data_IF_829161337282
#
_entry.id   IF_829161337282
#
_cell.length_a   1.000
_cell.length_b   1.000
_cell.length_c   1.000
_cell.angle_alpha   90.00
_cell.angle_beta   90.00
_cell.angle_gamma   90.00
#
_symmetry.space_group_name_H-M   'P 1'
#
loop_
_entity.id
_entity.type
_entity.pdbx_description
1 polymer ?
#
# COMPACT_ATOMS: atom_id res chain seq x y z
N UNK A 1 -13.84 67.96 40.48
CA UNK A 1 -14.02 66.68 39.95
C UNK A 1 -12.83 67.26 39.10
N UNK A 2 -11.47 66.55 38.27
CA UNK A 2 -11.14 66.92 37.07
C UNK A 2 -10.76 65.31 36.97
N UNK A 3 -11.39 64.71 35.87
CA UNK A 3 -10.53 63.29 35.56
C UNK A 3 -9.97 63.51 34.59
N UNK A 4 -8.30 63.13 34.37
CA UNK A 4 -7.79 62.85 33.29
C UNK A 4 -7.98 61.75 32.43
N UNK A 5 -7.96 61.76 31.30
CA UNK A 5 -8.20 60.45 30.58
C UNK A 5 -6.89 59.88 30.15
N UNK A 6 -6.82 58.48 30.15
CA UNK A 6 -5.60 57.77 30.46
C UNK A 6 -5.34 57.41 29.02
N UNK A 7 -4.29 57.81 28.48
CA UNK A 7 -3.92 57.16 26.82
C UNK A 7 -3.72 55.88 26.66
N UNK A 8 -4.46 55.10 25.99
CA UNK A 8 -4.94 54.45 25.30
C UNK A 8 -3.78 53.48 24.35
N UNK A 9 -2.45 53.40 24.72
CA UNK A 9 -1.70 52.78 24.00
C UNK A 9 -2.14 51.60 22.99
N UNK A 10 -2.93 51.88 21.87
CA UNK A 10 -3.04 51.19 21.18
C UNK A 10 -1.96 50.59 20.64
N UNK A 11 -1.75 49.10 20.96
CA UNK A 11 -0.88 48.00 20.33
C UNK A 11 -1.61 48.18 18.74
N UNK A 12 -0.74 48.41 17.90
CA UNK A 12 -0.59 48.04 16.49
C UNK A 12 -0.52 46.71 16.53
N UNK A 13 -1.63 45.85 15.95
CA UNK A 13 -0.55 44.40 15.62
C UNK A 13 0.66 44.56 14.62
N UNK A 14 1.83 44.26 15.31
CA UNK A 14 2.80 43.97 14.12
C UNK A 14 2.77 43.43 12.77
N UNK A 15 3.07 44.30 11.39
CA UNK A 15 2.45 43.75 10.37
C UNK A 15 3.86 42.17 10.63
N UNK A 16 2.94 40.93 10.53
CA UNK A 16 3.62 39.60 10.69
C UNK A 16 4.51 39.97 9.60
N UNK A 17 6.42 39.38 9.78
CA UNK A 17 7.47 39.80 9.04
C UNK A 17 6.89 38.60 7.93
N UNK A 18 6.63 39.36 6.18
CA UNK A 18 6.38 38.72 5.17
C UNK A 18 7.14 37.28 5.10
N UNK A 19 8.46 37.29 5.28
CA UNK A 19 9.09 36.22 5.98
C UNK A 19 8.85 35.13 7.13
N UNK A 20 8.22 35.35 7.69
CA UNK A 20 7.28 34.48 8.85
C UNK A 20 6.36 33.79 8.12
N UNK A 21 5.39 34.76 7.50
CA UNK A 21 4.59 34.83 6.67
C UNK A 21 4.58 33.59 5.56
N UNK A 22 5.79 33.60 4.42
CA UNK A 22 5.81 32.80 3.58
C UNK A 22 6.30 31.19 4.19
N UNK A 23 7.15 30.93 5.63
CA UNK A 23 7.77 30.54 6.11
C UNK A 23 6.87 29.38 6.26
N UNK A 24 5.36 29.78 7.45
CA UNK A 24 4.09 29.07 7.59
C UNK A 24 3.51 28.75 6.39
N UNK A 25 3.06 29.10 5.54
CA UNK A 25 2.20 28.89 4.28
C UNK A 25 3.28 27.84 3.58
N UNK A 26 4.47 28.17 3.52
CA UNK A 26 5.55 26.78 2.59
C UNK A 26 5.18 25.33 3.91
N UNK A 27 5.66 25.53 5.06
CA UNK A 27 5.06 24.49 5.94
C UNK A 27 3.66 23.41 6.28
N UNK A 28 2.32 24.59 5.77
CA UNK A 28 1.32 24.55 5.67
C UNK A 28 0.64 23.00 4.62
N UNK A 29 1.64 23.98 3.20
CA UNK A 29 1.95 23.30 2.11
C UNK A 29 2.32 21.72 2.43
N UNK A 30 3.45 21.80 2.51
CA UNK A 30 4.16 20.41 2.97
C UNK A 30 3.05 19.72 3.76
N UNK A 31 2.51 19.91 5.10
CA UNK A 31 1.67 18.98 5.67
C UNK A 31 0.33 18.85 4.75
N UNK A 32 -0.20 19.05 3.61
CA UNK A 32 -1.85 19.26 2.99
C UNK A 32 -0.81 18.41 2.18
N UNK A 33 0.09 18.30 1.57
CA UNK A 33 0.49 17.32 0.76
C UNK A 33 1.31 15.71 1.04
N UNK A 34 1.65 16.10 2.41
CA UNK A 34 2.08 14.20 3.33
C UNK A 34 0.87 14.22 3.70
N UNK A 35 -0.52 15.11 3.91
CA UNK A 35 -1.76 14.06 3.61
C UNK A 35 -2.10 13.60 2.32
N UNK A 36 -2.22 14.13 1.52
CA UNK A 36 -2.12 13.94 0.39
C UNK A 36 -1.68 12.43 -0.21
N UNK A 37 -0.30 12.41 0.15
CA UNK A 37 0.34 11.32 -0.47
C UNK A 37 0.23 9.97 0.21
N UNK A 38 -0.14 10.28 2.12
CA UNK A 38 -0.74 9.17 2.59
C UNK A 38 -2.13 8.60 2.32
N UNK A 39 -3.36 9.56 1.88
CA UNK A 39 -4.50 9.27 1.10
C UNK A 39 -4.42 8.23 -0.33
N UNK A 40 -3.28 8.53 -1.03
CA UNK A 40 -2.65 8.09 -2.27
C UNK A 40 -1.88 6.58 -2.18
N UNK A 41 -1.28 6.75 -0.99
CA UNK A 41 0.16 5.77 -0.64
C UNK A 41 -0.15 5.16 0.93
N UNK A 42 -0.76 3.67 0.77
CA UNK A 42 -0.85 3.04 2.24
C UNK A 42 0.79 3.30 2.92
N UNK A 43 1.11 4.35 3.37
CA UNK A 43 2.23 4.69 4.05
C UNK A 43 2.29 5.67 5.02
N UNK A 44 3.51 5.81 6.04
CA UNK A 44 3.77 6.77 7.31
C UNK A 44 3.83 7.76 6.40
N UNK A 45 3.31 9.00 7.45
CA UNK A 45 3.74 10.77 7.29
C UNK A 45 5.68 10.66 6.97
N UNK A 46 6.48 10.22 7.57
CA UNK A 46 7.81 10.02 7.18
C UNK A 46 8.15 9.56 5.97
N UNK A 47 7.31 8.38 5.45
CA UNK A 47 7.96 7.44 4.45
C UNK A 47 6.74 8.79 3.23
N UNK A 48 6.12 9.71 3.36
CA UNK A 48 5.31 10.57 2.55
C UNK A 48 6.33 11.49 2.51
N UNK A 49 7.32 12.17 3.39
CA UNK A 49 7.80 13.48 3.02
C UNK A 49 9.28 12.48 2.93
N UNK A 50 9.90 11.66 2.75
CA UNK A 50 11.00 11.00 2.11
C UNK A 50 10.55 10.76 0.61
N UNK A 51 9.03 10.47 0.13
CA UNK A 51 9.00 10.83 -1.36
C UNK A 51 9.08 12.25 -1.58
N UNK A 52 8.86 13.21 -1.35
CA UNK A 52 9.09 14.75 -1.36
C UNK A 52 10.32 15.10 -1.68
N UNK A 53 11.21 14.38 -0.95
CA UNK A 53 12.78 14.69 -1.00
C UNK A 53 13.23 13.65 -1.99
N UNK A 54 13.08 12.74 -2.21
CA UNK A 54 13.60 11.98 -3.16
C UNK A 54 12.99 12.49 -4.66
N UNK A 55 12.06 12.56 -4.85
CA UNK A 55 11.63 13.40 -5.99
C UNK A 55 11.94 14.82 -6.11
N UNK A 56 12.43 15.76 -5.58
CA UNK A 56 13.22 17.03 -5.39
C UNK A 56 14.41 17.20 -5.84
N UNK A 57 15.18 15.92 -5.25
CA UNK A 57 16.45 15.13 -5.53
C UNK A 57 16.47 14.84 -6.89
N UNK A 58 15.19 14.04 -7.44
CA UNK A 58 15.85 13.66 -8.83
C UNK A 58 15.50 14.60 -9.86
N UNK A 59 14.91 15.87 -9.69
CA UNK A 59 14.61 16.54 -10.45
C UNK A 59 15.37 18.24 -10.34
N UNK A 60 16.52 17.69 -9.62
CA UNK A 60 17.16 19.36 -9.05
C UNK A 60 16.14 20.49 -8.32
N UNK A 61 14.89 19.61 -7.69
CA UNK A 61 13.85 20.97 -7.38
C UNK A 61 14.24 21.19 -5.88
N UNK A 62 13.23 22.21 -4.82
CA UNK A 62 13.35 21.93 -4.05
C UNK A 62 12.01 21.18 -3.33
N UNK A 63 12.20 20.61 -1.78
CA UNK A 63 10.91 19.91 -1.33
C UNK A 63 9.85 20.74 -1.55
N UNK A 64 9.55 21.74 -1.00
CA UNK A 64 8.63 22.71 -1.41
C UNK A 64 8.15 22.75 -2.47
N UNK A 65 8.52 22.54 -4.00
CA UNK A 65 8.33 22.67 -4.97
C UNK A 65 7.49 21.25 -5.41
N UNK A 66 8.33 19.80 -4.85
CA UNK A 66 7.72 19.01 -5.07
C UNK A 66 6.35 18.99 -3.89
N UNK A 67 6.17 19.75 -2.75
CA UNK A 67 4.72 19.28 -2.18
C UNK A 67 3.51 20.36 -2.83
N UNK A 68 4.18 21.61 -3.60
CA UNK A 68 3.18 21.87 -4.98
C UNK A 68 2.97 21.22 -5.71
N UNK A 69 3.60 20.20 -6.51
CA UNK A 69 3.19 19.66 -7.41
C UNK A 69 2.58 18.42 -7.08
N UNK A 70 2.80 17.65 -5.82
CA UNK A 70 1.87 16.91 -5.28
C UNK A 70 0.20 17.37 -5.25
N UNK A 71 -0.22 18.52 -4.21
CA UNK A 71 -1.11 19.28 -4.11
C UNK A 71 -2.13 19.44 -5.71
N UNK A 72 -1.04 19.83 -6.85
CA UNK A 72 -1.44 19.83 -7.61
C UNK A 72 -1.64 18.46 -8.87
N UNK A 73 -1.55 17.25 -8.11
CA UNK A 73 -2.25 16.35 -8.67
C UNK A 73 -3.65 15.98 -8.30
N UNK A 74 -3.66 16.39 -7.60
CA UNK A 74 -5.84 16.59 -6.94
C UNK A 74 -6.28 17.62 -8.13
N UNK A 75 -5.60 18.49 -8.90
CA UNK A 75 -6.38 19.44 -9.57
C UNK A 75 -6.39 19.43 -10.96
N UNK A 76 -5.86 18.07 -11.47
CA UNK A 76 -5.60 17.69 -12.76
C UNK A 76 -5.55 18.47 -14.20
N UNK A 77 -4.54 19.08 -13.74
CA UNK A 77 -3.52 19.83 -14.57
C UNK A 77 -2.68 19.24 -15.95
N UNK A 78 -2.94 20.17 -16.68
CA UNK A 78 -2.10 19.62 -18.03
C UNK A 78 -0.74 19.32 -18.16
N UNK A 79 -0.28 18.76 -18.62
CA UNK A 79 1.20 18.34 -18.68
C UNK A 79 1.87 18.44 -17.68
N UNK A 80 2.02 16.48 -17.36
CA UNK A 80 3.12 16.77 -16.37
C UNK A 80 4.34 17.03 -16.00
N UNK A 81 4.57 18.29 -14.78
CA UNK A 81 5.89 18.58 -14.70
C UNK A 81 7.51 17.37 -14.30
N UNK A 82 7.79 17.74 -14.92
CA UNK A 82 9.20 16.66 -14.22
C UNK A 82 8.76 16.06 -12.70
N UNK A 83 8.83 17.00 -12.13
CA UNK A 83 8.71 16.67 -10.40
C UNK A 83 7.19 15.94 -10.33
N UNK A 84 6.47 16.36 -10.84
CA UNK A 84 5.27 15.24 -10.86
C UNK A 84 5.32 14.03 -11.46
N UNK A 85 6.05 13.65 -12.57
CA UNK A 85 6.21 12.42 -13.25
C UNK A 85 7.35 11.96 -12.30
N UNK A 86 8.37 12.41 -11.48
CA UNK A 86 8.81 11.94 -10.53
C UNK A 86 8.21 11.41 -9.54
N UNK A 87 7.45 12.18 -9.45
CA UNK A 87 6.84 11.99 -7.66
C UNK A 87 5.71 10.47 -8.02
N UNK A 88 4.89 10.42 -9.65
CA UNK A 88 4.19 9.74 -9.50
C UNK A 88 4.72 8.55 -9.98
N UNK A 89 6.10 8.63 -10.08
CA UNK A 89 6.88 7.14 -10.07
C UNK A 89 7.38 6.87 -8.83
N UNK A 90 7.79 7.55 -7.81
CA UNK A 90 8.19 7.53 -6.59
C UNK A 90 6.65 6.80 -5.51
N UNK A 91 6.09 7.15 -5.92
CA UNK A 91 4.09 6.66 -5.58
C UNK A 91 4.27 5.16 -6.33
N UNK A 92 4.76 5.04 -7.42
CA UNK A 92 4.26 3.75 -7.95
C UNK A 92 5.18 2.73 -7.16
N UNK A 93 6.47 3.20 -7.36
CA UNK A 93 7.56 1.93 -6.81
C UNK A 93 7.32 2.25 -4.88
N UNK A 94 6.63 3.11 -4.23
CA UNK A 94 6.01 3.13 -2.61
C UNK A 94 4.88 1.69 -2.45
N UNK A 95 3.87 1.92 -3.65
CA UNK A 95 3.11 0.71 -3.64
C UNK A 95 3.44 -0.37 -4.40
N UNK A 96 4.24 -0.35 -4.68
CA UNK A 96 4.89 -1.83 -5.17
C UNK A 96 5.60 -3.00 -4.17
N UNK A 97 6.41 -2.32 -2.95
CA UNK A 97 6.65 -2.64 -2.12
C UNK A 97 8.18 -2.38 -2.66
N UNK A 98 9.27 -2.91 -1.60
CA UNK A 98 10.32 -3.04 -2.31
C UNK A 98 10.40 -4.26 -2.90
N UNK A 99 11.17 -3.96 -4.58
CA UNK A 99 11.56 -4.89 -5.20
C UNK A 99 11.40 -6.11 -4.33
N UNK A 100 11.24 -6.96 -4.46
CA UNK A 100 11.47 -8.45 -3.69
C UNK A 100 12.24 -8.89 -4.63
N UNK A 101 13.72 -9.01 -4.63
CA UNK A 101 14.42 -9.81 -5.59
C UNK A 101 14.00 -10.83 -6.12
N UNK A 102 14.29 -11.27 -7.59
CA UNK A 102 13.81 -12.49 -7.66
C UNK A 102 13.94 -13.73 -6.71
N UNK A 103 13.28 -14.40 -5.79
CA UNK A 103 13.54 -14.96 -4.74
C UNK A 103 12.61 -15.49 -3.62
N UNK A 104 12.29 -14.20 -3.12
CA UNK A 104 12.00 -14.02 -1.73
C UNK A 104 9.88 -14.13 -2.40
N UNK A 105 9.72 -15.10 -2.66
CA UNK A 105 7.87 -15.49 -2.98
C UNK A 105 7.30 -15.78 -1.33
N UNK A 106 6.63 -14.67 -0.39
CA UNK A 106 6.06 -15.53 0.18
C UNK A 106 4.94 -16.79 -0.24
N UNK A 107 5.53 -17.83 0.33
CA UNK A 107 4.76 -19.03 0.24
C UNK A 107 3.55 -19.85 1.35
N UNK A 108 2.93 -20.10 1.40
CA UNK A 108 1.75 -20.74 2.19
C UNK A 108 2.50 -21.47 3.08
N UNK A 109 2.27 -21.96 4.48
CA UNK A 109 2.62 -22.49 4.73
C UNK A 109 2.56 -24.33 4.38
N UNK A 110 3.47 -24.83 4.50
CA UNK A 110 3.01 -26.43 3.51
C UNK A 110 1.86 -27.41 4.23
N UNK A 111 1.58 -27.30 5.60
CA UNK A 111 0.26 -27.73 6.28
C UNK A 111 -1.21 -27.31 5.90
N UNK A 112 -1.01 -25.89 5.52
CA UNK A 112 -2.38 -25.23 4.56
C UNK A 112 -2.68 -25.28 3.44
N UNK A 113 -1.16 -25.62 2.54
CA UNK A 113 -1.46 -26.28 1.24
C UNK A 113 -2.01 -27.25 0.89
N UNK A 114 -1.70 -27.99 2.04
CA UNK A 114 -1.92 -29.72 1.98
C UNK A 114 -3.66 -29.73 2.09
N UNK A 115 -3.67 -28.98 3.16
CA UNK A 115 -5.35 -29.05 3.39
C UNK A 115 -5.94 -28.51 2.19
N UNK A 116 -6.19 -27.44 1.67
CA UNK A 116 -6.48 -27.45 0.81
C UNK A 116 -6.57 -27.91 -0.53
N UNK A 117 -5.21 -28.10 -0.80
CA UNK A 117 -5.09 -29.21 -1.94
C UNK A 117 -6.01 -30.38 -1.71
N UNK A 118 -6.51 -31.61 -0.38
CA UNK A 118 -6.93 -31.98 -0.22
C UNK A 118 -8.48 -31.75 -0.44
N UNK A 119 -8.98 -31.16 -0.33
CA UNK A 119 -9.97 -29.92 0.03
C UNK A 119 -10.63 -29.95 -1.50
N UNK A 120 -9.94 -29.50 -2.63
CA UNK A 120 -10.53 -29.50 -3.79
C UNK A 120 -10.55 -30.86 -4.61
N UNK A 121 -9.41 -31.60 -4.04
CA UNK A 121 -9.54 -33.05 -4.43
C UNK A 121 -11.15 -34.05 -3.61
N UNK A 122 -11.09 -33.54 -2.86
CA UNK A 122 -12.81 -34.19 -1.78
C UNK A 122 -13.74 -33.59 -3.14
N UNK A 123 -14.18 -32.20 -3.13
CA UNK A 123 -14.70 -31.41 -3.55
C UNK A 123 -15.22 -31.69 -4.86
N UNK A 124 -14.08 -32.33 -6.02
CA UNK A 124 -14.00 -32.55 -7.26
C UNK A 124 -14.50 -34.09 -7.47
N UNK A 125 -13.99 -34.96 -5.92
CA UNK A 125 -14.83 -35.76 -6.35
C UNK A 125 -15.98 -36.05 -6.23
N UNK A 126 -17.31 -35.35 -5.20
CA UNK A 126 -18.41 -34.64 -5.20
C UNK A 126 -19.20 -34.67 -6.20
N UNK A 127 -18.62 -33.12 -6.74
CA UNK A 127 -18.94 -32.69 -8.20
C UNK A 127 -19.28 -33.77 -9.19
N UNK A 128 -18.06 -34.66 -9.36
CA UNK A 128 -18.20 -35.58 -10.34
C UNK A 128 -19.57 -36.83 -9.77
N UNK A 129 -19.43 -36.97 -8.73
CA UNK A 129 -20.48 -37.78 -8.25
C UNK A 129 -22.46 -37.14 -8.27
N UNK A 130 -22.43 -36.09 -8.00
CA UNK A 130 -23.32 -34.87 -8.42
C UNK A 130 -23.19 -33.79 -9.49
N UNK A 131 -22.87 -33.88 -10.22
CA UNK A 131 -22.88 -32.14 -11.56
C UNK A 131 -23.61 -31.70 -11.59
N UNK A 132 -25.20 -31.55 -11.22
CA UNK A 132 -25.98 -30.66 -10.52
C UNK A 132 -26.56 -30.22 -9.59
N UNK A 133 -25.44 -30.55 -8.43
CA UNK A 133 -25.73 -29.54 -7.27
C UNK A 133 -24.81 -28.39 -7.35
N UNK A 134 -25.47 -27.33 -7.83
CA UNK A 134 -24.71 -25.76 -7.77
C UNK A 134 -24.58 -25.59 -6.24
N UNK A 135 -24.27 -26.24 -5.36
CA UNK A 135 -24.08 -25.71 -4.03
C UNK A 135 -22.18 -26.56 -3.83
N UNK A 136 -22.14 -28.07 -3.92
CA UNK A 136 -20.97 -28.28 -4.60
C UNK A 136 -20.26 -27.85 -5.21
N UNK A 137 -20.67 -27.17 -6.36
CA UNK A 137 -20.02 -26.42 -7.56
C UNK A 137 -19.58 -25.12 -7.11
N UNK A 138 -20.20 -24.38 -5.93
CA UNK A 138 -19.70 -22.96 -5.79
C UNK A 138 -18.06 -23.61 -5.05
N UNK A 139 -18.49 -24.26 -4.02
CA UNK A 139 -17.67 -24.58 -3.36
C UNK A 139 -16.36 -25.38 -3.51
N UNK A 140 -16.33 -25.94 -5.13
CA UNK A 140 -15.47 -26.48 -5.86
C UNK A 140 -14.62 -25.06 -6.77
N UNK A 141 -15.39 -24.25 -7.27
CA UNK A 141 -14.65 -23.13 -7.52
C UNK A 141 -14.35 -22.14 -6.43
N UNK A 142 -14.57 -21.61 -5.29
CA UNK A 142 -14.07 -21.42 -4.71
C UNK A 142 -12.76 -22.21 -3.88
N UNK A 143 -13.01 -23.02 -3.56
CA UNK A 143 -11.60 -23.86 -3.27
C UNK A 143 -10.50 -23.79 -4.49
N UNK A 144 -10.44 -23.81 -5.92
CA UNK A 144 -9.87 -23.36 -7.25
C UNK A 144 -9.38 -21.65 -6.94
N UNK A 145 -10.06 -20.98 -6.74
CA UNK A 145 -10.17 -19.36 -6.67
C UNK A 145 -8.99 -19.63 -5.44
N UNK A 146 -9.35 -19.95 -4.23
CA UNK A 146 -8.60 -20.21 -3.12
C UNK A 146 -6.77 -20.42 -3.57
N UNK A 147 -6.97 -21.74 -4.14
CA UNK A 147 -5.77 -21.97 -4.90
C UNK A 147 -4.54 -21.06 -5.70
N UNK A 148 -5.62 -20.14 -6.66
CA UNK A 148 -5.20 -19.35 -7.91
C UNK A 148 -4.30 -18.17 -6.64
N UNK A 149 -5.09 -17.86 -6.03
CA UNK A 149 -4.76 -16.47 -4.83
C UNK A 149 -2.87 -16.99 -4.08
N UNK A 150 -3.63 -18.05 -4.13
CA UNK A 150 -2.20 -18.47 -2.77
C UNK A 150 -0.94 -18.57 -3.66
N UNK A 151 -1.30 -19.18 -5.12
CA UNK A 151 -0.36 -19.74 -5.86
C UNK A 151 0.62 -18.70 -6.78
N UNK A 152 -0.51 -17.57 -6.71
CA UNK A 152 -0.18 -16.04 -7.45
C UNK A 152 -0.76 -16.62 -9.28
N UNK A 153 -1.35 -17.67 -9.31
CA UNK A 153 -2.20 -18.22 -10.97
C UNK A 153 -2.91 -17.69 -11.23
N UNK A 154 -3.06 -17.19 -12.43
CA UNK A 154 -4.18 -16.52 -13.47
C UNK A 154 -5.21 -17.71 -13.88
N UNK A 155 -4.45 -19.01 -13.79
CA UNK A 155 -5.81 -20.19 -14.35
C UNK A 155 -5.99 -21.19 -13.09
N UNK A 156 -6.76 -22.12 -13.13
CA UNK A 156 -7.09 -23.33 -12.00
C UNK A 156 -5.76 -23.98 -12.36
N UNK A 157 -5.69 -24.56 -13.73
CA UNK A 157 -4.35 -25.61 -13.90
C UNK A 157 -3.30 -25.20 -13.90
N UNK A 158 -2.88 -24.17 -13.63
CA UNK A 158 -1.33 -23.31 -13.52
C UNK A 158 -0.96 -23.47 -11.63
N UNK A 159 -2.30 -23.07 -11.47
CA UNK A 159 -2.17 -22.69 -9.56
C UNK A 159 -2.28 -24.41 -9.13
N UNK A 160 -2.99 -25.61 -9.36
CA UNK A 160 -2.97 -26.72 -8.91
C UNK A 160 -1.44 -27.32 -9.25
N UNK A 161 -1.42 -27.24 -10.41
CA UNK A 161 -0.04 -27.65 -10.67
C UNK A 161 1.18 -27.43 -9.91
N UNK A 162 1.33 -25.88 -9.52
CA UNK A 162 2.27 -25.51 -8.59
C UNK A 162 2.11 -25.90 -7.20
N UNK A 163 0.53 -25.81 -6.92
CA UNK A 163 0.70 -26.22 -5.60
C UNK A 163 0.77 -27.67 -5.48
N UNK A 164 0.75 -28.75 -5.94
CA UNK A 164 0.91 -30.36 -5.89
C UNK A 164 2.82 -30.11 -6.12
N UNK A 165 3.10 -29.28 -7.09
CA UNK A 165 4.59 -28.97 -6.64
C UNK A 165 5.35 -28.93 -5.74
N UNK A 166 4.57 -28.24 -4.69
CA UNK A 166 4.98 -27.63 -3.60
C UNK A 166 5.00 -28.75 -2.62
N UNK A 167 3.72 -29.12 -2.36
CA UNK A 167 3.18 -30.31 -1.32
C UNK A 167 4.29 -31.43 -1.61
N UNK A 168 4.76 -32.29 -2.78
CA UNK A 168 5.03 -33.15 -2.99
C UNK A 168 6.83 -32.73 -2.88
N UNK A 169 7.06 -31.32 -3.49
CA UNK A 169 9.06 -31.07 -3.00
C UNK A 169 9.05 -30.93 -1.32
N UNK A 170 8.03 -30.95 -0.20
CA UNK A 170 8.16 -30.61 1.15
C UNK A 170 8.26 -32.23 1.62
N UNK A 171 8.86 -32.68 2.41
CA UNK A 171 9.16 -33.70 3.11
C UNK A 171 7.97 -33.69 4.16
N UNK A 172 7.20 -34.50 4.44
CA UNK A 172 5.75 -34.60 5.72
C UNK A 172 6.73 -34.25 6.57
N UNK A 173 6.33 -33.24 7.57
CA UNK A 173 7.30 -32.44 8.43
C UNK A 173 6.08 -33.60 9.59
N UNK A 174 7.04 -34.25 10.23
CA UNK A 174 6.46 -35.77 11.82
C UNK A 174 5.58 -34.57 12.45
N UNK A 175 4.88 -35.24 12.85
CA UNK A 175 3.29 -34.27 13.56
C UNK A 175 4.54 -33.61 14.67
N UNK A 176 4.30 -32.57 14.93
CA UNK A 176 4.97 -31.83 16.32
C UNK A 176 4.67 -32.45 17.20
N UNK A 177 5.50 -33.25 17.99
CA UNK A 177 5.50 -33.89 19.23
C UNK A 177 4.17 -34.48 19.87
N UNK A 178 3.40 -35.34 20.56
CA UNK A 178 2.95 -35.59 21.63
C UNK A 178 4.51 -35.45 22.47
N UNK A 179 3.96 -34.45 23.13
CA UNK A 179 5.06 -34.39 23.72
C UNK A 179 4.28 -34.16 25.52
N UNK A 180 4.21 -35.38 26.36
CA UNK A 180 3.10 -35.47 27.26
C UNK A 180 3.04 -35.11 28.71
N UNK A 181 1.98 -35.43 29.12
CA UNK A 181 2.20 -35.38 30.47
C UNK A 181 0.65 -36.61 30.57
#
# INVERSE_FOLDING_TARGET
MTETPIPQRRRTPAAADPAVAAAAAARARTELATGILMALVPCSAETARRLLTAAAEETGTTAQESAGAAVALLGGQDEPTPVQEALRTAMRRARSGPQQGAGARLLPRPDVLREHVARFRALRREVLGSPGDLALQRELDDAVYTLCVMMGRRTPHDALKAAETLVDAQPQQPARGDQGA
#
